data_IF_853870765133
#
_entry.id   IF_853870765133
#
_cell.length_a   1.000
_cell.length_b   1.000
_cell.length_c   1.000
_cell.angle_alpha   90.00
_cell.angle_beta   90.00
_cell.angle_gamma   90.00
#
_symmetry.space_group_name_H-M   'P 1'
#
loop_
_entity.id
_entity.type
_entity.pdbx_description
1 polymer ?
#
# COMPACT_ATOMS: atom_id res chain seq x y z
N UNK A 1 14.09 12.89 -14.61
CA UNK A 1 12.29 13.13 -14.60
C UNK A 1 12.03 14.04 -15.46
N UNK A 2 12.69 14.99 -15.88
CA UNK A 2 11.56 16.02 -16.39
C UNK A 2 12.06 15.87 -17.56
N UNK A 3 12.64 14.65 -18.13
CA UNK A 3 13.40 14.60 -19.76
C UNK A 3 12.41 13.42 -20.51
N UNK A 4 11.08 13.21 -19.65
CA UNK A 4 10.13 12.04 -20.05
C UNK A 4 8.82 12.60 -20.62
N UNK A 5 8.14 12.45 -21.24
CA UNK A 5 6.89 12.92 -21.32
C UNK A 5 5.87 11.91 -19.82
N UNK A 6 4.33 12.70 -20.10
CA UNK A 6 3.62 11.93 -18.97
C UNK A 6 3.45 10.91 -19.09
N UNK A 7 2.91 10.07 -20.88
CA UNK A 7 2.80 8.97 -20.33
C UNK A 7 3.71 7.92 -20.18
N UNK A 8 4.98 8.18 -20.22
CA UNK A 8 6.34 7.75 -19.69
C UNK A 8 6.53 8.09 -18.24
N UNK A 9 6.26 8.62 -17.81
CA UNK A 9 6.11 9.38 -15.99
C UNK A 9 5.29 8.28 -16.15
N UNK A 10 3.83 8.39 -16.13
CA UNK A 10 2.69 7.71 -15.76
C UNK A 10 2.89 5.69 -15.77
N UNK A 11 3.32 5.25 -16.74
CA UNK A 11 4.20 3.95 -16.67
C UNK A 11 5.58 3.87 -15.66
N UNK A 12 6.16 4.82 -15.20
CA UNK A 12 7.29 4.97 -14.31
C UNK A 12 6.34 4.84 -12.82
N UNK A 13 5.78 5.60 -12.84
CA UNK A 13 5.02 5.33 -11.55
C UNK A 13 4.50 4.54 -11.13
N UNK A 14 3.39 3.44 -12.08
CA UNK A 14 2.46 2.82 -12.04
C UNK A 14 3.51 1.28 -12.12
N UNK A 15 5.26 1.11 -11.86
CA UNK A 15 6.04 0.31 -11.75
C UNK A 15 6.44 0.87 -10.52
N UNK A 16 6.69 1.58 -10.64
CA UNK A 16 8.27 2.03 -9.35
C UNK A 16 7.69 2.41 -7.67
N UNK A 17 6.52 2.88 -8.23
CA UNK A 17 5.78 3.70 -6.59
C UNK A 17 4.79 3.12 -6.34
N UNK A 18 4.35 2.78 -5.18
CA UNK A 18 2.89 2.28 -4.57
C UNK A 18 2.09 3.39 -3.83
N UNK A 19 0.69 3.29 -3.31
CA UNK A 19 0.29 3.92 -2.89
C UNK A 19 -0.35 3.08 -1.73
N UNK A 20 -0.35 3.82 -0.35
CA UNK A 20 -1.73 3.90 0.80
C UNK A 20 -1.66 4.92 1.12
N UNK A 21 -3.63 4.80 1.45
CA UNK A 21 -3.79 5.89 2.10
C UNK A 21 -4.68 5.50 2.81
N UNK A 22 -4.77 6.70 3.95
CA UNK A 22 -5.55 6.43 4.98
C UNK A 22 -7.89 5.93 4.85
N UNK A 23 -7.98 6.46 3.49
CA UNK A 23 -9.38 5.88 3.37
C UNK A 23 -8.80 5.11 2.34
N UNK A 24 -8.09 3.88 2.21
CA UNK A 24 -8.35 2.82 1.87
C UNK A 24 -8.01 2.94 0.02
N UNK A 25 -8.90 3.70 -0.33
CA UNK A 25 -8.59 4.02 -1.67
C UNK A 25 -9.26 2.78 -3.24
N UNK A 26 -9.84 1.66 -2.25
CA UNK A 26 -10.77 0.33 -2.89
C UNK A 26 -11.25 1.05 -3.96
N UNK A 27 -11.62 0.04 -4.98
CA UNK A 27 -12.40 0.31 -5.75
C UNK A 27 -13.70 -1.14 -5.59
N UNK A 28 -14.52 0.02 -5.40
CA UNK A 28 -15.78 -1.06 -4.61
C UNK A 28 -16.57 -1.66 -5.35
N UNK A 29 -16.23 -1.81 -6.69
CA UNK A 29 -16.75 -2.67 -7.73
C UNK A 29 -16.09 -3.66 -8.59
N UNK A 30 -15.28 -3.47 -7.49
CA UNK A 30 -13.94 -4.86 -7.49
C UNK A 30 -13.85 -5.58 -6.35
N UNK A 31 -13.98 -7.08 -6.69
CA UNK A 31 -13.34 -8.21 -5.52
C UNK A 31 -11.70 -7.52 -4.52
N UNK A 32 -11.56 -7.74 -3.74
CA UNK A 32 -10.11 -7.68 -2.93
C UNK A 32 -9.34 -8.90 -4.23
N UNK A 33 -9.63 -9.67 -4.91
CA UNK A 33 -8.26 -10.15 -5.71
C UNK A 33 -8.37 -9.17 -6.71
N UNK A 34 -9.50 -8.95 -7.40
CA UNK A 34 -9.45 -7.99 -8.32
C UNK A 34 -8.84 -6.61 -8.14
N UNK A 35 -9.06 -6.26 -7.31
CA UNK A 35 -8.77 -5.11 -6.70
C UNK A 35 -6.80 -5.04 -6.47
N UNK A 36 -6.19 -6.22 -6.27
CA UNK A 36 -4.95 -6.43 -5.92
C UNK A 36 -4.60 -6.97 -7.33
N UNK A 37 -5.32 -7.51 -8.20
CA UNK A 37 -4.60 -7.98 -9.83
C UNK A 37 -4.58 -6.47 -10.72
N UNK A 38 -5.10 -5.28 -10.37
CA UNK A 38 -5.52 -4.27 -11.23
C UNK A 38 -4.23 -3.96 -11.58
N UNK A 39 -3.42 -3.65 -10.66
CA UNK A 39 -2.09 -2.63 -11.07
C UNK A 39 -0.67 -3.82 -11.58
N UNK A 40 -1.25 -5.05 -11.81
CA UNK A 40 -0.49 -5.79 -12.66
C UNK A 40 -1.13 -6.25 -13.80
N UNK A 41 -2.09 -6.35 -13.95
CA UNK A 41 -2.79 -6.02 -15.53
C UNK A 41 -2.48 -4.80 -16.24
N UNK A 42 -2.41 -3.27 -15.42
CA UNK A 42 -1.98 -2.02 -16.05
C UNK A 42 -0.54 -2.41 -16.24
N UNK A 43 -0.02 -3.16 -15.38
CA UNK A 43 2.20 -3.00 -16.13
C UNK A 43 1.66 -4.31 -17.37
N UNK A 44 0.51 -4.83 -17.80
CA UNK A 44 0.56 -6.03 -18.38
C UNK A 44 2.10 -7.40 -18.21
N UNK A 45 2.08 -7.70 -16.60
CA UNK A 45 2.52 -8.97 -15.64
C UNK A 45 1.44 -9.99 -16.05
N UNK A 46 2.20 -10.56 -16.72
CA UNK A 46 1.63 -12.21 -16.75
C UNK A 46 1.70 -12.81 -15.14
N UNK A 47 0.72 -13.86 -15.09
CA UNK A 47 -0.03 -14.33 -13.92
C UNK A 47 -0.83 -13.43 -12.75
N UNK A 48 -1.12 -12.16 -13.36
CA UNK A 48 -1.32 -10.89 -12.32
C UNK A 48 -2.13 -11.85 -11.35
N UNK A 49 -3.64 -13.05 -11.97
CA UNK A 49 -4.19 -13.36 -10.79
C UNK A 49 -3.87 -14.55 -9.81
N UNK A 50 -2.29 -15.17 -10.13
CA UNK A 50 -1.71 -16.29 -8.83
C UNK A 50 -0.74 -15.33 -8.02
N UNK A 51 -0.23 -14.04 -8.74
CA UNK A 51 0.33 -12.96 -8.36
C UNK A 51 -0.53 -12.33 -7.08
N UNK A 52 -1.33 -11.54 -7.24
CA UNK A 52 -2.34 -10.99 -6.61
C UNK A 52 -2.94 -12.65 -5.51
N UNK A 53 -3.35 -13.30 -5.54
CA UNK A 53 -3.28 -14.19 -4.72
C UNK A 53 -2.81 -14.44 -3.60
N UNK A 54 -1.13 -14.85 -3.81
CA UNK A 54 0.02 -15.19 -3.15
C UNK A 54 -0.11 -13.98 -2.24
N UNK A 55 -0.06 -12.88 -2.44
CA UNK A 55 0.08 -11.44 -1.53
C UNK A 55 -1.29 -11.38 -0.98
N UNK A 56 -2.13 -12.11 -1.39
CA UNK A 56 -3.88 -11.92 -0.41
C UNK A 56 -3.66 -12.99 0.66
N UNK A 57 -3.29 -13.84 0.63
CA UNK A 57 -2.24 -15.30 1.30
C UNK A 57 -1.68 -14.71 2.18
N UNK A 58 -0.49 -13.61 2.00
CA UNK A 58 0.71 -13.66 2.95
C UNK A 58 -0.20 -12.31 3.97
N UNK A 59 -1.19 -11.24 3.40
CA UNK A 59 -1.68 -10.52 4.39
C UNK A 59 -2.29 -11.31 5.02
N UNK A 60 -3.10 -12.25 4.95
CA UNK A 60 -4.10 -12.95 5.55
C UNK A 60 -5.00 -13.32 5.09
N UNK A 61 -5.56 -12.77 3.58
CA UNK A 61 -6.69 -12.53 3.24
C UNK A 61 -7.29 -13.28 2.40
N UNK A 62 -6.32 -14.81 2.60
CA UNK A 62 -6.64 -15.99 1.61
C UNK A 62 -8.00 -16.47 1.46
N UNK A 63 -9.08 -16.27 2.31
CA UNK A 63 -10.33 -16.87 2.59
C UNK A 63 -11.41 -15.24 2.01
N UNK A 64 -11.24 -14.15 1.56
CA UNK A 64 -11.55 -13.11 1.52
C UNK A 64 -11.51 -12.45 -0.28
N UNK A 65 -10.70 -13.34 -1.00
CA UNK A 65 -10.44 -13.06 -2.64
C UNK A 65 -11.77 -12.50 -3.23
N UNK A 66 -13.04 -13.35 -3.13
CA UNK A 66 -14.17 -12.92 -3.90
C UNK A 66 -14.75 -11.97 -3.31
N UNK A 67 -14.89 -11.48 -1.64
CA UNK A 67 -15.31 -10.26 -1.09
C UNK A 67 -15.39 -9.18 -1.89
N UNK A 68 -16.40 -8.55 -1.13
CA UNK A 68 -16.07 -7.13 -1.96
C UNK A 68 -16.28 -6.02 -0.91
N UNK A 69 -15.27 -4.86 -0.99
CA UNK A 69 -14.78 -4.08 0.38
C UNK A 69 -15.83 -3.40 1.05
N UNK A 70 -16.93 -3.66 0.49
CA UNK A 70 -18.17 -3.00 1.51
C UNK A 70 -18.78 -3.92 2.85
N UNK A 71 -17.85 -5.21 2.64
CA UNK A 71 -18.31 -6.35 3.19
C UNK A 71 -16.68 -6.71 4.20
N UNK A 72 -16.09 -5.93 4.03
CA UNK A 72 -14.48 -6.16 4.54
C UNK A 72 -14.75 -5.26 5.66
N UNK A 73 -13.76 -5.54 6.93
CA UNK A 73 -13.74 -4.73 7.97
C UNK A 73 -12.57 -3.67 7.57
N UNK A 74 -12.34 -2.55 8.36
CA UNK A 74 -11.39 -1.57 8.29
C UNK A 74 -10.17 -2.27 7.68
N UNK A 75 -9.83 -3.06 9.16
CA UNK A 75 -8.29 -3.67 8.93
C UNK A 75 -8.01 -4.36 8.12
N UNK A 76 -9.48 -5.34 7.12
CA UNK A 76 -9.28 -5.84 6.00
C UNK A 76 -9.52 -4.90 5.39
N UNK A 77 -9.49 -3.99 4.51
CA UNK A 77 -9.71 -3.29 3.52
C UNK A 77 -8.35 -2.41 3.29
N UNK A 78 -7.41 -2.06 4.55
CA UNK A 78 -6.03 -1.57 4.51
C UNK A 78 -5.42 -3.12 4.28
N UNK A 79 -4.91 -4.30 4.60
CA UNK A 79 -4.32 -5.16 3.81
C UNK A 79 -4.75 -5.63 2.34
N UNK A 80 -6.03 -5.34 2.18
CA UNK A 80 -5.95 -5.29 0.48
C UNK A 80 -5.38 -4.27 -0.12
N UNK A 81 -5.42 -2.86 0.49
CA UNK A 81 -4.84 -1.84 0.04
C UNK A 81 -3.08 -2.11 -0.09
N UNK A 82 -2.51 -2.44 1.00
CA UNK A 82 -1.60 -2.93 1.49
C UNK A 82 -1.05 -3.95 0.09
N UNK A 83 -1.94 -5.11 0.50
CA UNK A 83 -1.43 -6.13 -0.93
C UNK A 83 -1.10 -5.45 -2.57
N UNK A 84 -2.33 -4.31 -2.52
CA UNK A 84 -2.49 -3.89 -4.26
C UNK A 84 -1.17 -3.02 -4.47
N UNK A 85 -0.29 -1.76 -2.97
CA UNK A 85 0.93 -1.31 -2.99
C UNK A 85 1.93 -1.81 -3.27
N UNK A 86 2.15 -3.14 -2.32
CA UNK A 86 3.21 -3.97 -2.87
C UNK A 86 3.42 -5.01 -3.93
N UNK A 87 2.34 -5.24 -4.65
CA UNK A 87 2.39 -6.44 -5.30
C UNK A 87 3.22 -6.34 -6.59
N UNK A 88 3.18 -5.33 -7.08
CA UNK A 88 3.97 -4.74 -8.19
C UNK A 88 5.83 -4.55 -7.60
N UNK A 89 5.96 -5.13 -6.35
CA UNK A 89 7.18 -5.10 -6.00
C UNK A 89 7.82 -3.56 -5.90
N UNK A 90 7.24 -2.43 -5.74
CA UNK A 90 7.61 -1.00 -6.07
C UNK A 90 9.06 -0.51 -5.54
N UNK A 91 9.98 0.25 -5.79
CA UNK A 91 10.74 0.65 -5.50
C UNK A 91 10.59 1.78 -4.51
N UNK A 92 9.69 2.63 -4.64
CA UNK A 92 9.14 3.51 -3.23
C UNK A 92 7.55 3.17 -2.85
N UNK A 93 7.51 2.97 -1.55
CA UNK A 93 5.91 3.06 -1.65
C UNK A 93 5.55 4.52 -0.35
N UNK A 94 4.72 5.10 -0.98
CA UNK A 94 3.73 6.07 -0.41
C UNK A 94 2.95 6.35 0.55
N UNK A 95 3.26 6.00 1.97
CA UNK A 95 1.81 5.76 2.87
C UNK A 95 1.44 7.08 3.42
N UNK A 96 0.24 7.50 3.74
CA UNK A 96 -0.05 9.22 4.00
C UNK A 96 -1.35 8.26 5.41
N UNK A 97 -0.85 8.53 6.30
CA UNK A 97 -0.88 8.14 7.63
C UNK A 97 -2.10 6.71 7.67
N UNK A 98 -1.57 5.72 7.21
CA UNK A 98 -2.23 4.29 6.87
C UNK A 98 -2.84 3.73 7.64
N UNK A 99 -2.95 4.07 8.89
CA UNK A 99 -3.92 3.81 10.39
C UNK A 99 -4.86 4.34 10.72
N UNK A 100 -4.89 5.65 10.49
CA UNK A 100 -5.53 6.83 10.49
C UNK A 100 -6.85 6.19 10.65
N UNK A 101 -7.57 5.97 10.09
CA UNK A 101 -8.96 5.56 10.46
C UNK A 101 -9.43 4.06 11.14
N UNK A 102 -8.10 3.40 12.00
CA UNK A 102 -8.52 2.14 12.30
C UNK A 102 -8.42 2.30 13.88
N UNK A 103 -8.67 1.55 14.62
CA UNK A 103 -8.58 1.55 16.31
C UNK A 103 -7.31 0.89 16.16
N UNK A 104 -6.75 1.25 17.50
CA UNK A 104 -5.12 1.17 17.98
C UNK A 104 -4.27 -0.25 17.60
N UNK A 105 -5.25 -0.90 18.07
CA UNK A 105 -5.00 -2.78 17.97
C UNK A 105 -5.08 -2.98 16.51
N UNK A 106 -5.82 -2.87 16.03
CA UNK A 106 -5.72 -2.81 14.31
C UNK A 106 -4.44 -2.03 13.50
N UNK A 107 -4.49 -1.12 13.91
CA UNK A 107 -3.25 -0.09 13.80
C UNK A 107 -2.15 -0.64 13.65
N UNK A 108 -2.07 -0.98 15.07
CA UNK A 108 -0.32 -1.44 15.28
C UNK A 108 -0.13 -3.43 14.26
N UNK A 109 -1.42 -3.83 14.13
CA UNK A 109 -1.16 -5.12 13.39
C UNK A 109 -1.16 -4.30 12.07
N UNK A 110 -1.59 -3.68 11.40
CA UNK A 110 -1.36 -3.18 10.40
C UNK A 110 0.41 -2.36 9.82
N UNK A 111 0.71 -1.81 10.84
CA UNK A 111 1.99 -0.96 10.78
C UNK A 111 2.71 -2.27 10.87
N UNK A 112 2.75 -2.94 11.55
CA UNK A 112 3.58 -4.25 11.75
C UNK A 112 4.00 -5.05 10.07
N UNK A 113 2.96 -5.41 9.83
CA UNK A 113 2.31 -5.94 8.22
C UNK A 113 3.50 -5.31 7.52
N UNK A 114 2.74 -3.60 7.21
CA UNK A 114 3.56 -3.03 6.48
C UNK A 114 5.19 -2.58 6.44
N UNK A 115 5.58 -2.62 7.98
CA UNK A 115 7.34 -2.87 7.97
C UNK A 115 7.78 -4.32 7.54
N UNK A 116 7.00 -5.50 7.89
CA UNK A 116 7.51 -6.59 7.73
C UNK A 116 7.59 -6.90 5.98
N UNK A 117 6.52 -6.22 5.42
CA UNK A 117 7.06 -6.21 3.71
C UNK A 117 7.95 -5.95 3.09
N UNK A 118 7.91 -4.35 3.98
CA UNK A 118 8.87 -3.43 3.21
C UNK A 118 10.54 -3.75 3.64
N UNK A 119 10.43 -4.42 4.75
CA UNK A 119 11.86 -5.19 4.82
C UNK A 119 12.09 -6.28 4.02
N UNK A 120 10.99 -7.17 3.89
CA UNK A 120 11.13 -8.07 2.95
C UNK A 120 11.87 -7.95 1.70
N UNK A 121 10.61 -6.96 0.68
CA UNK A 121 11.23 -6.81 -0.70
C UNK A 121 12.02 -5.43 -0.49
N UNK A 122 12.49 -5.16 -0.04
CA UNK A 122 13.67 -4.18 -0.30
C UNK A 122 13.11 -2.73 -0.44
N UNK A 123 11.46 -2.53 -0.27
CA UNK A 123 10.83 -1.06 -0.71
C UNK A 123 11.22 0.38 -0.28
N UNK A 124 11.73 1.06 -0.67
CA UNK A 124 11.83 2.33 0.18
C UNK A 124 10.70 2.69 0.54
N UNK A 125 10.32 2.83 1.91
CA UNK A 125 8.93 3.60 2.89
C UNK A 125 9.16 4.84 2.83
N UNK A 126 8.33 5.73 2.44
CA UNK A 126 8.26 7.20 2.84
C UNK A 126 6.95 7.29 3.63
N UNK A 127 6.98 7.55 4.68
CA UNK A 127 5.58 7.62 5.74
C UNK A 127 5.44 9.08 6.12
N UNK A 128 3.90 9.52 6.18
CA UNK A 128 3.80 10.42 6.73
C UNK A 128 2.65 10.00 7.62
N UNK A 129 3.10 11.10 8.94
CA UNK A 129 2.23 10.12 10.01
C UNK A 129 2.53 11.63 11.19
N UNK A 130 1.28 11.51 11.78
CA UNK A 130 1.36 12.67 13.31
C UNK A 130 1.99 12.02 14.29
N UNK A 131 1.85 10.23 14.38
CA UNK A 131 2.23 9.75 15.58
C UNK A 131 3.88 9.51 15.50
N UNK A 132 4.51 9.80 17.00
CA UNK A 132 5.71 10.04 17.13
C UNK A 132 6.18 8.58 17.33
N UNK A 133 5.38 7.19 18.15
CA UNK A 133 5.71 6.19 18.01
C UNK A 133 6.16 5.55 16.80
N UNK A 134 5.15 5.74 15.70
CA UNK A 134 5.32 4.96 14.75
C UNK A 134 6.27 6.02 13.78
N UNK A 135 6.78 7.00 13.73
CA UNK A 135 7.97 7.74 13.17
C UNK A 135 9.23 7.53 14.01
N UNK A 136 9.56 6.99 15.43
CA UNK A 136 10.20 6.21 15.48
C UNK A 136 10.75 5.14 15.24
N UNK A 137 9.91 4.56 14.19
CA UNK A 137 10.60 3.15 14.17
C UNK A 137 10.93 3.42 12.47
N UNK A 138 11.16 4.62 12.08
CA UNK A 138 11.96 4.91 10.82
C UNK A 138 13.46 5.11 10.44
N UNK A 139 14.15 4.63 9.71
CA UNK A 139 15.62 4.70 10.05
C UNK A 139 16.03 6.59 9.66
N UNK A 140 14.61 7.61 9.35
CA UNK A 140 15.52 9.15 9.30
C UNK A 140 13.86 9.57 9.20
N UNK A 141 14.17 11.06 10.01
CA UNK A 141 12.42 12.14 9.87
C UNK A 141 12.19 12.92 9.69
N UNK A 142 11.69 13.55 8.96
CA UNK A 142 11.66 15.26 8.41
C UNK A 142 10.22 15.54 9.40
N UNK A 143 10.59 16.68 10.33
CA UNK A 143 9.97 17.40 10.94
C UNK A 143 9.34 18.54 9.97
N UNK A 144 7.84 18.45 9.47
CA UNK A 144 7.19 19.89 9.14
C UNK A 144 6.83 20.95 9.50
N UNK A 145 6.58 22.00 9.95
CA UNK A 145 6.09 22.61 10.91
C UNK A 145 5.78 23.84 9.94
N UNK A 146 4.36 24.27 9.59
CA UNK A 146 4.05 25.24 8.91
C UNK A 146 4.12 25.65 7.92
N UNK A 147 4.34 24.39 6.91
CA UNK A 147 5.00 24.35 5.79
C UNK A 147 6.72 24.45 5.39
N UNK A 148 7.21 24.36 6.47
CA UNK A 148 8.52 24.16 6.17
C UNK A 148 9.65 23.11 7.18
N UNK A 149 10.29 22.53 6.39
CA UNK A 149 11.26 21.68 7.18
C UNK A 149 12.40 21.95 8.28
N UNK A 150 11.66 21.57 9.93
CA UNK A 150 12.70 22.09 10.65
C UNK A 150 13.17 20.83 11.40
#
# INVERSE_FOLDING_TARGET
>A
MFAIDEDERAALRARKVGFVFQSFQLLGNLTALENVMLPLELANMKDARRLAKEMLERVGLGQRLGHYPKVLSGGEQQRVALARAFVVQPAVLLADEPTGSLDFATGETIMKLMFDLNAELGTTLVLVTHDRAIADRCHRKITIEAGRVV
#
